data_IF_312777424202
#
_entry.id   IF_312777424202
#
_cell.length_a   1.000
_cell.length_b   1.000
_cell.length_c   1.000
_cell.angle_alpha   90.00
_cell.angle_beta   90.00
_cell.angle_gamma   90.00
#
_symmetry.space_group_name_H-M   'P 1'
#
loop_
_entity.id
_entity.type
_entity.pdbx_description
1 polymer ?
#
# COMPACT_ATOMS: atom_id res chain seq x y z
N UNK A 1 15.09 -38.08 -1.98
CA UNK A 1 16.02 -36.76 -2.24
C UNK A 1 16.05 -36.93 -0.51
N UNK A 2 17.64 -36.41 -0.47
CA UNK A 2 18.12 -36.34 0.72
C UNK A 2 18.18 -35.65 1.05
N UNK A 3 17.47 -35.06 2.84
CA UNK A 3 17.52 -33.49 3.63
C UNK A 3 18.62 -32.57 3.41
N UNK A 4 19.87 -33.53 3.38
CA UNK A 4 21.39 -32.45 3.27
C UNK A 4 21.33 -31.66 2.05
N UNK A 5 21.03 -32.03 0.64
CA UNK A 5 20.89 -31.53 -0.24
C UNK A 5 20.18 -30.65 -0.49
N UNK A 6 19.25 -30.22 0.39
CA UNK A 6 18.12 -29.26 0.12
C UNK A 6 18.42 -27.80 1.21
N UNK A 7 19.79 -28.56 2.12
CA UNK A 7 19.99 -27.34 3.07
C UNK A 7 21.22 -26.34 2.59
N UNK A 8 21.46 -26.71 1.35
CA UNK A 8 22.75 -25.45 0.94
C UNK A 8 21.60 -25.32 -0.60
N UNK A 9 20.35 -25.52 -1.27
CA UNK A 9 20.29 -25.26 -2.05
C UNK A 9 19.67 -23.97 -2.04
N UNK A 10 19.48 -23.22 -3.06
CA UNK A 10 18.49 -22.17 -4.01
C UNK A 10 17.30 -22.28 -3.26
N UNK A 11 16.62 -24.14 -3.84
CA UNK A 11 15.59 -24.17 -3.22
C UNK A 11 15.13 -24.59 -1.82
N UNK A 12 16.53 -24.96 -0.80
CA UNK A 12 16.40 -24.95 0.37
C UNK A 12 16.19 -23.83 0.97
N UNK A 13 16.55 -22.86 0.53
CA UNK A 13 16.72 -21.08 1.19
C UNK A 13 15.16 -20.50 0.97
N UNK A 14 14.88 -20.98 -0.24
CA UNK A 14 13.69 -20.51 -0.43
C UNK A 14 12.48 -21.26 0.54
N UNK A 15 12.84 -22.51 0.83
CA UNK A 15 11.82 -23.46 1.55
C UNK A 15 11.93 -22.73 2.93
N UNK A 16 13.00 -22.48 3.76
CA UNK A 16 13.27 -22.19 4.93
C UNK A 16 12.17 -20.61 4.69
N UNK A 17 12.55 -19.11 4.02
CA UNK A 17 12.29 -18.22 4.14
C UNK A 17 10.36 -18.52 3.60
N UNK A 18 9.86 -19.16 3.03
CA UNK A 18 8.75 -19.20 2.97
C UNK A 18 7.84 -20.36 3.85
N UNK A 19 8.30 -21.34 4.30
CA UNK A 19 7.61 -22.47 5.24
C UNK A 19 6.78 -21.83 6.46
N UNK A 20 8.07 -20.18 6.89
CA UNK A 20 6.92 -19.86 8.08
C UNK A 20 5.88 -18.95 7.87
N UNK A 21 5.60 -18.31 6.65
CA UNK A 21 4.32 -18.04 6.23
C UNK A 21 3.29 -18.74 6.58
N UNK A 22 3.41 -20.18 6.70
CA UNK A 22 2.07 -21.31 6.58
C UNK A 22 2.11 -21.86 7.88
N UNK A 23 3.15 -21.79 9.05
CA UNK A 23 3.07 -22.04 10.39
C UNK A 23 2.03 -22.55 10.95
N UNK A 24 0.55 -21.36 10.89
CA UNK A 24 -0.41 -22.02 11.21
C UNK A 24 -1.12 -23.13 10.83
N UNK A 25 -0.70 -23.79 9.48
CA UNK A 25 -1.06 -25.30 8.91
C UNK A 25 -0.16 -26.13 9.77
N UNK A 26 -0.97 -27.38 9.51
CA UNK A 26 -0.14 -28.57 10.21
C UNK A 26 1.42 -28.77 8.48
N UNK A 27 1.69 -29.68 9.26
CA UNK A 27 3.36 -29.64 8.55
C UNK A 27 3.01 -30.30 7.10
N UNK A 28 2.21 -31.40 7.10
CA UNK A 28 1.68 -31.83 5.63
C UNK A 28 1.26 -30.55 4.72
N UNK A 29 0.59 -29.58 5.43
CA UNK A 29 -0.15 -28.60 4.56
C UNK A 29 0.56 -27.41 4.37
N UNK A 30 1.66 -27.01 5.53
CA UNK A 30 2.27 -25.94 5.07
C UNK A 30 3.75 -26.65 3.98
N UNK A 31 4.21 -27.82 4.17
CA UNK A 31 4.89 -28.28 2.84
C UNK A 31 4.15 -27.83 1.23
N UNK A 32 3.22 -28.15 1.29
CA UNK A 32 2.59 -28.04 0.28
C UNK A 32 2.22 -26.59 0.06
N UNK A 33 2.28 -25.78 0.83
CA UNK A 33 1.78 -24.57 -0.02
C UNK A 33 3.06 -23.51 0.08
N UNK A 34 4.11 -24.09 0.76
CA UNK A 34 5.79 -23.81 0.73
C UNK A 34 5.90 -24.16 -1.00
N UNK A 35 5.72 -25.67 -1.32
CA UNK A 35 5.93 -25.73 -2.75
C UNK A 35 4.77 -25.18 -4.03
N UNK A 36 3.79 -24.76 -3.37
CA UNK A 36 3.04 -23.71 -4.25
C UNK A 36 3.45 -22.66 -4.89
N UNK A 37 4.04 -21.76 -3.41
CA UNK A 37 5.12 -20.67 -3.78
C UNK A 37 6.12 -20.78 -4.54
N UNK A 38 7.11 -21.27 -3.58
CA UNK A 38 8.13 -21.76 -5.30
C UNK A 38 7.69 -22.76 -6.26
N UNK A 39 6.97 -23.00 -6.54
CA UNK A 39 6.16 -23.54 -8.05
C UNK A 39 6.28 -22.38 -9.03
N UNK A 40 5.64 -21.25 -8.41
CA UNK A 40 5.27 -20.14 -8.91
C UNK A 40 6.17 -19.20 -9.45
N UNK A 41 6.96 -19.23 -7.90
CA UNK A 41 8.78 -18.38 -8.89
C UNK A 41 9.28 -19.19 -9.51
N UNK A 42 9.30 -20.34 -9.97
CA UNK A 42 9.82 -21.08 -10.91
C UNK A 42 9.28 -21.07 -11.98
N UNK A 43 7.95 -21.18 -12.01
CA UNK A 43 7.07 -21.11 -13.60
C UNK A 43 6.90 -19.21 -13.84
N UNK A 44 6.80 -18.94 -13.16
CA UNK A 44 6.98 -17.12 -13.40
C UNK A 44 5.25 -16.71 -13.74
N UNK A 45 4.43 -18.15 -13.81
CA UNK A 45 3.25 -17.99 -13.93
C UNK A 45 2.28 -18.72 -12.84
N UNK A 46 1.04 -18.09 -12.88
CA UNK A 46 -0.09 -19.40 -12.20
C UNK A 46 -1.55 -19.68 -12.75
N UNK A 47 -1.51 -19.90 -13.82
CA UNK A 47 -2.80 -20.26 -14.62
C UNK A 47 -3.90 -21.04 -14.11
N UNK A 48 -3.52 -22.08 -13.41
CA UNK A 48 -3.93 -23.10 -12.88
C UNK A 48 -3.29 -23.81 -11.62
N UNK A 49 -3.84 -24.35 -11.22
CA UNK A 49 -2.96 -25.53 -10.20
C UNK A 49 -2.43 -26.87 -10.77
N UNK A 50 -3.41 -26.92 -11.77
CA UNK A 50 -3.34 -28.53 -12.51
C UNK A 50 -1.35 -28.13 -13.23
N UNK A 51 -1.38 -26.53 -13.90
CA UNK A 51 -0.23 -26.13 -14.29
C UNK A 51 0.76 -26.36 -14.00
N UNK A 52 0.37 -25.77 -12.72
CA UNK A 52 1.89 -25.59 -11.90
C UNK A 52 2.10 -27.12 -11.21
N UNK A 53 1.06 -27.96 -11.13
CA UNK A 53 1.72 -29.84 -10.85
C UNK A 53 1.64 -29.95 -11.80
N UNK A 54 1.21 -30.09 -13.01
CA UNK A 54 1.70 -31.11 -14.17
C UNK A 54 3.44 -30.56 -14.51
N UNK A 55 3.64 -29.02 -14.75
CA UNK A 55 4.89 -28.62 -15.36
C UNK A 55 6.37 -28.65 -13.98
N UNK A 56 5.61 -28.88 -12.59
CA UNK A 56 6.86 -28.51 -11.06
C UNK A 56 6.66 -29.85 -10.53
N UNK A 57 5.09 -28.92 -9.46
CA UNK A 57 4.79 -29.76 -7.91
C UNK A 57 4.85 -31.90 -8.10
N UNK A 58 4.58 -32.06 -9.75
CA UNK A 58 4.53 -33.94 -9.79
C UNK A 58 6.06 -34.35 -9.64
N UNK A 59 6.91 -33.37 -10.08
CA UNK A 59 8.23 -33.88 -10.59
C UNK A 59 8.97 -33.70 -9.35
N UNK A 60 9.00 -32.95 -8.17
CA UNK A 60 9.98 -32.42 -6.65
C UNK A 60 9.14 -32.97 -6.18
N UNK A 61 7.81 -33.20 -5.63
CA UNK A 61 7.40 -33.41 -4.56
C UNK A 61 6.32 -34.72 -4.17
N UNK A 62 6.25 -35.55 -5.45
CA UNK A 62 5.29 -36.47 -5.60
C UNK A 62 4.10 -36.95 -5.05
N UNK A 63 3.45 -35.91 -4.91
CA UNK A 63 2.14 -35.69 -4.31
C UNK A 63 1.46 -35.48 -5.23
N UNK A 64 -0.20 -36.12 -5.23
CA UNK A 64 -1.02 -35.93 -6.22
C UNK A 64 -1.65 -34.36 -6.06
N UNK A 65 -2.37 -33.69 -7.30
CA UNK A 65 -3.37 -32.37 -7.45
C UNK A 65 -4.24 -32.59 -6.72
N UNK A 66 -4.91 -33.40 -6.01
CA UNK A 66 -5.51 -33.24 -5.05
C UNK A 66 -4.97 -32.94 -3.74
N UNK A 67 -3.82 -33.06 -3.29
CA UNK A 67 -3.12 -33.16 -2.16
C UNK A 67 -3.34 -31.26 -2.31
N UNK A 68 -3.14 -30.54 -3.01
CA UNK A 68 -2.57 -28.94 -3.26
C UNK A 68 -4.40 -28.15 -2.92
N UNK A 69 -5.34 -28.84 -4.14
CA UNK A 69 -6.37 -28.74 -3.66
C UNK A 69 -6.59 -28.46 -2.44
N UNK A 70 -6.70 -29.84 -1.86
CA UNK A 70 -6.77 -29.84 -0.19
C UNK A 70 -6.29 -28.43 0.81
N UNK A 71 -4.83 -28.47 0.33
CA UNK A 71 -4.40 -27.46 0.80
C UNK A 71 -4.80 -25.97 0.61
N UNK A 72 -4.83 -25.78 -0.25
CA UNK A 72 -5.58 -24.12 -0.83
C UNK A 72 -6.92 -23.88 -0.17
N UNK A 73 -7.58 -24.86 0.18
CA UNK A 73 -8.94 -25.10 1.22
C UNK A 73 -8.37 -24.86 2.75
N UNK A 74 -7.47 -24.81 3.09
CA UNK A 74 -7.00 -24.99 4.42
C UNK A 74 -7.35 -23.10 5.14
N UNK A 75 -8.06 -22.88 6.10
CA UNK A 75 -8.45 -22.07 6.49
C UNK A 75 -7.58 -21.33 7.81
N UNK A 76 -6.56 -22.23 8.64
CA UNK A 76 -5.97 -21.81 9.44
C UNK A 76 -4.96 -20.59 8.88
N UNK A 77 -4.48 -20.62 7.52
CA UNK A 77 -3.44 -19.80 6.92
C UNK A 77 -4.52 -18.55 6.53
N UNK A 78 -4.75 -17.49 6.76
CA UNK A 78 -5.70 -16.36 6.57
C UNK A 78 -5.21 -15.60 5.43
N UNK A 79 -5.63 -14.36 5.13
CA UNK A 79 -5.20 -12.93 4.35
C UNK A 79 -4.65 -12.31 5.18
N UNK A 80 -5.21 -12.12 6.30
CA UNK A 80 -4.26 -11.54 7.76
C UNK A 80 -3.23 -12.16 7.77
N UNK A 81 -3.11 -13.05 8.46
CA UNK A 81 -2.03 -13.77 8.92
C UNK A 81 -1.05 -13.58 7.82
N UNK A 82 -0.85 -13.72 6.65
CA UNK A 82 0.02 -13.73 5.30
C UNK A 82 0.60 -12.17 5.01
N UNK A 83 -0.60 -11.41 5.64
CA UNK A 83 0.10 -9.74 5.36
C UNK A 83 0.71 -9.36 6.17
N UNK A 84 0.10 -9.59 7.58
CA UNK A 84 0.97 -9.38 8.92
C UNK A 84 2.29 -9.58 9.23
N UNK A 85 2.51 -11.32 8.53
CA UNK A 85 4.12 -11.57 8.42
C UNK A 85 4.82 -10.91 7.36
N UNK A 86 4.13 -10.70 6.19
CA UNK A 86 4.83 -9.70 5.10
C UNK A 86 5.61 -8.25 5.31
N UNK A 87 4.19 -7.49 6.09
CA UNK A 87 4.75 -6.55 6.62
C UNK A 87 5.76 -6.60 7.98
N UNK A 88 5.47 -7.64 8.79
CA UNK A 88 6.71 -7.30 9.61
C UNK A 88 7.80 -7.75 9.44
N UNK A 89 8.21 -8.62 8.39
CA UNK A 89 9.20 -8.72 7.67
C UNK A 89 9.75 -7.82 6.51
N UNK A 90 8.71 -7.27 5.97
CA UNK A 90 9.32 -5.83 5.10
C UNK A 90 9.80 -4.47 6.20
N UNK A 91 9.12 -4.80 7.30
CA UNK A 91 9.77 -3.94 8.50
C UNK A 91 10.76 -4.21 9.13
N UNK A 92 11.58 -5.13 9.05
CA UNK A 92 12.29 -5.84 9.97
C UNK A 92 13.69 -5.62 9.09
N UNK A 93 13.31 -5.51 7.87
CA UNK A 93 14.38 -4.71 6.93
C UNK A 93 14.75 -3.17 6.83
N UNK A 94 14.03 -2.14 6.72
CA UNK A 94 14.18 -0.63 7.28
C UNK A 94 15.46 -1.10 7.88
N UNK A 95 16.88 -0.68 7.60
CA UNK A 95 17.80 -0.44 7.83
C UNK A 95 17.56 0.34 9.22
N UNK A 96 18.70 -0.03 9.87
CA UNK A 96 19.02 0.90 11.48
C UNK A 96 18.95 2.85 11.39
N UNK A 97 18.99 3.02 10.28
CA UNK A 97 19.65 4.25 10.58
C UNK A 97 18.48 4.86 9.75
N UNK A 98 17.36 4.43 9.23
CA UNK A 98 15.89 4.53 8.99
C UNK A 98 14.49 4.19 9.87
N UNK A 99 15.09 3.62 10.69
CA UNK A 99 14.00 2.78 11.97
C UNK A 99 13.11 3.90 12.35
N UNK A 100 14.09 5.05 12.84
CA UNK A 100 13.34 6.22 13.52
C UNK A 100 12.18 6.95 12.19
N UNK A 101 12.48 6.86 11.20
CA UNK A 101 11.96 7.89 10.02
C UNK A 101 10.25 7.54 9.79
N UNK A 102 9.80 8.39 9.39
CA UNK A 102 8.12 8.07 8.93
C UNK A 102 8.14 6.96 7.69
N UNK A 103 7.28 6.28 7.98
CA UNK A 103 6.83 5.11 7.15
C UNK A 103 5.65 5.45 6.18
N UNK A 104 5.49 5.37 5.28
CA UNK A 104 4.42 6.31 4.58
C UNK A 104 3.88 4.87 3.35
N UNK A 105 2.19 4.83 4.13
CA UNK A 105 1.79 3.96 3.38
C UNK A 105 0.91 4.30 2.52
N UNK A 106 1.08 3.76 1.08
CA UNK A 106 -0.11 4.32 0.11
C UNK A 106 -0.77 3.59 0.06
N UNK A 107 -1.96 3.84 0.04
CA UNK A 107 -3.24 2.88 -0.33
C UNK A 107 -4.56 3.31 -1.49
N UNK A 108 -5.18 2.68 -1.67
CA UNK A 108 -6.01 2.96 -3.00
C UNK A 108 -7.51 2.52 -3.06
N UNK A 109 -7.71 3.31 -2.36
CA UNK A 109 -9.21 2.91 -1.98
C UNK A 109 -10.64 3.89 -2.24
N UNK A 110 -11.22 3.61 -2.76
CA UNK A 110 -12.59 4.45 -3.67
C UNK A 110 -13.36 4.82 -2.22
N UNK A 111 -13.41 4.40 -1.09
CA UNK A 111 -14.40 4.74 0.44
C UNK A 111 -13.50 5.56 1.26
N UNK A 112 -13.07 6.18 0.79
CA UNK A 112 -12.11 7.46 1.52
C UNK A 112 -13.19 8.30 3.25
N UNK A 113 -13.99 8.28 3.10
CA UNK A 113 -14.78 8.76 4.96
C UNK A 113 -14.11 7.92 5.65
N UNK A 114 -14.62 6.71 5.41
CA UNK A 114 -14.59 5.19 6.46
C UNK A 114 -13.23 5.36 6.55
N UNK A 115 -12.25 5.45 5.77
CA UNK A 115 -10.69 5.05 6.15
C UNK A 115 -9.75 6.32 6.41
N UNK A 116 -10.98 7.54 6.40
CA UNK A 116 -9.83 8.83 6.77
C UNK A 116 -10.80 8.66 8.69
N UNK A 117 -11.57 8.61 9.04
CA UNK A 117 -12.09 8.25 10.34
C UNK A 117 -11.35 7.61 10.88
N UNK A 118 -10.97 5.98 10.58
CA UNK A 118 -10.10 5.07 11.26
C UNK A 118 -8.46 5.55 11.26
N UNK A 119 -7.95 6.27 10.05
CA UNK A 119 -7.18 6.76 10.34
C UNK A 119 -6.79 8.02 11.39
N UNK A 120 -7.87 8.68 11.39
CA UNK A 120 -8.02 10.24 12.66
C UNK A 120 -8.11 9.46 14.34
N UNK A 121 -8.00 8.35 13.97
CA UNK A 121 -7.97 7.95 15.42
C UNK A 121 -6.77 7.50 15.99
N UNK A 122 -5.51 7.61 14.96
CA UNK A 122 -4.51 7.20 15.45
C UNK A 122 -3.73 8.50 15.20
N UNK A 123 -2.88 9.25 16.21
CA UNK A 123 -2.20 10.67 16.39
C UNK A 123 -0.82 10.89 15.61
N UNK A 124 -0.41 9.47 15.33
CA UNK A 124 0.91 9.75 14.03
C UNK A 124 0.25 8.68 13.38
N UNK A 125 -0.71 8.71 12.52
CA UNK A 125 -0.82 8.17 10.99
C UNK A 125 -1.46 9.81 10.47
N UNK A 126 -0.88 9.76 9.44
CA UNK A 126 -1.18 11.38 8.58
C UNK A 126 -1.38 10.43 7.56
N UNK A 127 -2.77 11.12 6.47
CA UNK A 127 -3.25 10.67 4.86
C UNK A 127 -3.04 11.63 4.17
N UNK A 128 -2.81 11.22 2.95
CA UNK A 128 -3.15 12.19 1.73
C UNK A 128 -4.01 11.13 1.00
N UNK A 129 -5.27 11.82 0.46
CA UNK A 129 -5.44 11.18 -0.84
C UNK A 129 -6.44 12.23 -1.64
N UNK A 130 -6.75 12.31 -2.70
CA UNK A 130 -8.00 12.52 -4.33
C UNK A 130 -9.09 12.37 -3.35
N UNK A 131 -9.68 13.87 -3.68
CA UNK A 131 -11.30 13.83 -3.02
C UNK A 131 -12.28 14.17 -4.02
N UNK A 132 -13.59 14.14 -4.29
CA UNK A 132 -13.90 14.48 -5.49
C UNK A 132 -13.98 16.55 -5.69
N UNK A 133 -13.85 17.04 -6.42
CA UNK A 133 -13.85 17.81 -6.67
C UNK A 133 -15.36 19.05 -6.19
N UNK A 134 -15.85 18.35 -5.82
CA UNK A 134 -17.36 19.09 -5.34
C UNK A 134 -17.48 18.67 -3.91
N UNK A 135 -16.49 18.51 -3.26
CA UNK A 135 -16.09 17.76 -1.62
C UNK A 135 -16.07 19.38 -0.85
N UNK A 136 -16.91 19.42 -0.15
CA UNK A 136 -17.52 20.89 0.64
C UNK A 136 -16.32 21.10 1.94
N UNK A 137 -15.76 22.17 1.41
CA UNK A 137 -14.59 22.90 2.48
C UNK A 137 -15.20 24.16 2.66
N UNK A 138 -14.58 24.41 3.98
CA UNK A 138 -15.16 25.82 4.80
C UNK A 138 -13.77 26.16 5.25
N UNK A 139 -13.88 27.84 5.25
CA UNK A 139 -12.36 28.48 6.03
C UNK A 139 -12.89 28.28 7.94
N UNK A 140 -11.77 28.38 8.17
CA UNK A 140 -12.00 28.26 9.30
C UNK A 140 -12.91 29.18 10.09
N UNK A 141 -13.32 28.71 11.04
CA UNK A 141 -14.11 29.92 12.31
C UNK A 141 -13.80 31.17 12.56
N UNK A 142 -14.97 31.73 12.59
CA UNK A 142 -14.17 33.42 12.98
C UNK A 142 -13.72 34.13 14.38
N UNK A 143 -12.87 34.52 14.87
CA UNK A 143 -12.61 34.47 15.87
C UNK A 143 -13.91 35.23 17.09
N UNK A 144 -14.47 34.71 17.97
CA UNK A 144 -15.65 35.08 18.70
C UNK A 144 -15.51 36.13 18.79
N UNK A 145 -16.62 37.07 18.76
CA UNK A 145 -16.79 38.36 18.57
C UNK A 145 -17.35 39.32 19.23
N UNK A 146 -17.67 38.05 20.72
CA UNK A 146 -18.22 38.93 21.67
C UNK A 146 -19.70 39.00 21.83
N UNK A 147 -20.16 39.17 20.92
CA UNK A 147 -22.00 39.31 20.87
C UNK A 147 -22.44 38.31 21.64
N UNK A 148 -23.74 38.40 22.16
CA UNK A 148 -24.80 36.81 22.52
C UNK A 148 -24.80 36.09 21.16
N UNK A 149 -24.65 35.13 21.56
CA UNK A 149 -25.49 34.01 20.40
C UNK A 149 -24.30 32.76 20.24
N UNK A 150 -24.43 31.81 19.61
CA UNK A 150 -23.80 30.42 19.51
C UNK A 150 -22.94 30.81 18.59
N UNK A 151 -21.63 30.36 19.11
CA UNK A 151 -20.22 31.02 17.94
C UNK A 151 -20.24 29.68 16.59
N UNK A 152 -20.12 30.49 15.48
CA UNK A 152 -20.02 29.52 13.80
C UNK A 152 -18.97 28.90 14.41
N UNK A 153 -19.31 27.42 13.77
CA UNK A 153 -18.75 26.52 13.94
C UNK A 153 -17.59 26.57 12.72
N UNK A 154 -18.17 26.97 11.09
CA UNK A 154 -16.68 27.40 10.24
C UNK A 154 -17.61 28.46 9.65
N UNK A 155 -16.44 28.66 8.74
CA UNK A 155 -16.28 30.02 7.90
C UNK A 155 -17.41 29.84 6.63
N UNK A 156 -16.95 30.65 5.71
CA UNK A 156 -17.35 30.83 4.33
C UNK A 156 -17.56 29.39 3.37
N UNK A 157 -17.72 29.17 3.19
CA UNK A 157 -17.76 27.71 1.67
C UNK A 157 -16.64 28.46 0.67
N UNK A 158 -16.03 27.31 0.86
CA UNK A 158 -14.71 27.25 -0.46
C UNK A 158 -14.74 26.80 -1.22
N UNK A 159 -14.52 27.13 -2.90
CA UNK A 159 -14.27 26.55 -3.80
C UNK A 159 -13.34 26.19 -4.30
N UNK A 160 -12.90 25.29 -5.56
CA UNK A 160 -11.52 25.07 -6.11
C UNK A 160 -10.90 26.50 -6.63
N UNK A 161 -12.31 27.21 -6.78
CA UNK A 161 -11.27 28.44 -7.62
C UNK A 161 -11.06 29.32 -6.55
N UNK A 162 -11.33 29.24 -5.69
CA UNK A 162 -11.07 30.55 -4.28
C UNK A 162 -9.26 30.25 -3.77
N UNK A 163 -9.14 29.16 -4.86
CA UNK A 163 -7.44 28.71 -4.43
C UNK A 163 -6.81 29.77 -5.06
N UNK A 164 -5.47 30.29 -4.15
CA UNK A 164 -4.60 31.04 -5.03
C UNK A 164 -3.54 30.12 -5.88
N UNK A 165 -2.70 30.06 -6.95
CA UNK A 165 -2.00 28.93 -7.51
C UNK A 165 -0.61 29.34 -7.40
N UNK A 166 -0.65 29.35 -6.29
CA UNK A 166 0.92 29.94 -5.88
C UNK A 166 2.63 29.15 -6.31
N UNK A 167 2.27 28.20 -6.46
CA UNK A 167 3.52 27.31 -6.76
C UNK A 167 3.59 26.10 -8.47
N UNK A 168 4.64 26.23 -9.06
CA UNK A 168 4.66 25.59 -10.06
C UNK A 168 5.79 24.29 -9.78
N UNK A 169 5.15 23.27 -9.85
CA UNK A 169 6.24 21.69 -10.53
C UNK A 169 5.80 21.13 -11.50
N UNK A 170 6.39 20.42 -12.85
CA UNK A 170 6.26 19.43 -13.81
C UNK A 170 4.65 20.17 -14.21
N UNK A 171 4.87 21.50 -14.60
CA UNK A 171 4.26 22.04 -15.71
C UNK A 171 2.78 22.14 -15.06
N UNK A 172 2.74 22.00 -13.68
CA UNK A 172 1.23 22.28 -12.88
C UNK A 172 1.62 23.01 -11.70
N UNK A 173 0.02 24.03 -11.86
CA UNK A 173 0.02 24.64 -11.15
C UNK A 173 -0.54 24.23 -9.77
N UNK A 174 -0.52 24.80 -8.49
CA UNK A 174 -0.63 24.09 -6.95
C UNK A 174 -1.03 25.40 -6.26
N UNK A 175 -2.46 25.14 -5.57
CA UNK A 175 -2.82 26.29 -4.58
C UNK A 175 -2.90 25.16 -3.25
N UNK A 176 -2.30 25.72 -1.80
CA UNK A 176 -2.63 25.18 -1.04
C UNK A 176 -3.96 26.10 0.24
N UNK A 177 -4.68 25.65 1.07
CA UNK A 177 -5.65 26.08 2.45
C UNK A 177 -5.71 25.26 3.38
N UNK A 178 -5.31 25.74 4.48
CA UNK A 178 -5.82 24.97 5.82
C UNK A 178 -7.78 25.08 5.39
N UNK A 179 -8.30 23.92 5.57
CA UNK A 179 -9.94 24.35 5.77
C UNK A 179 -10.52 23.37 6.61
N UNK A 180 -11.59 23.54 7.09
CA UNK A 180 -12.66 22.51 7.63
C UNK A 180 -13.26 21.47 6.46
N UNK A 181 -13.70 20.46 6.67
CA UNK A 181 -14.33 19.38 6.41
C UNK A 181 -15.53 18.27 6.69
N UNK A 182 -16.43 18.18 6.54
CA UNK A 182 -17.12 16.96 7.42
C UNK A 182 -16.70 15.88 7.12
N UNK A 183 -15.85 15.21 6.04
CA UNK A 183 -15.24 14.25 5.29
C UNK A 183 -14.20 13.88 6.46
N UNK A 184 -13.39 14.77 7.38
CA UNK A 184 -12.32 14.14 8.12
C UNK A 184 -13.08 14.72 9.26
N UNK A 185 -14.10 14.79 9.92
CA UNK A 185 -14.60 14.81 11.02
C UNK A 185 -14.72 16.43 11.34
N UNK A 186 -15.31 17.38 10.68
CA UNK A 186 -15.00 18.75 10.83
C UNK A 186 -13.62 19.44 11.58
N UNK A 187 -12.62 18.47 11.09
CA UNK A 187 -10.94 18.70 11.26
C UNK A 187 -10.30 20.06 10.59
N UNK A 188 -9.06 20.45 11.22
CA UNK A 188 -8.70 21.21 9.96
C UNK A 188 -7.85 20.44 9.60
N UNK A 189 -7.58 20.50 8.21
CA UNK A 189 -6.88 19.75 7.23
C UNK A 189 -6.15 20.33 6.32
N UNK A 190 -4.59 19.59 5.14
CA UNK A 190 -4.61 21.00 4.80
C UNK A 190 -5.33 20.48 3.17
N UNK A 191 -6.10 21.31 2.49
CA UNK A 191 -6.60 20.92 1.12
C UNK A 191 -5.44 22.04 -0.07
N UNK A 192 -5.00 20.73 -1.07
CA UNK A 192 -4.31 21.17 -2.28
C UNK A 192 -5.34 20.99 -3.58
N UNK A 193 -4.67 22.03 -4.40
CA UNK A 193 -5.41 22.28 -5.80
C UNK A 193 -4.35 21.97 -6.77
N UNK A 194 -4.55 21.33 -7.37
CA UNK A 194 -3.41 21.13 -8.51
C UNK A 194 -4.45 21.50 -10.04
N UNK A 195 -3.87 22.41 -10.84
CA UNK A 195 -4.55 22.93 -12.09
C UNK A 195 -3.52 22.47 -13.04
N UNK A 196 -3.75 21.28 -14.14
CA UNK A 196 -3.34 21.09 -15.11
C UNK A 196 -2.70 22.50 -16.45
N UNK A 197 -2.18 22.73 -17.33
CA UNK A 197 -1.74 23.37 -18.47
C UNK A 197 -3.50 23.81 -19.03
N UNK A 198 -4.53 22.46 -19.44
CA UNK A 198 -5.63 22.24 -19.43
C UNK A 198 -6.74 23.13 -19.08
N UNK A 199 -6.53 23.11 -17.93
CA UNK A 199 -7.42 23.94 -16.49
C UNK A 199 -8.02 23.18 -15.94
N UNK A 200 -7.97 21.50 -15.88
CA UNK A 200 -8.30 20.95 -14.92
C UNK A 200 -7.80 20.74 -13.72
N UNK A 201 -9.18 20.52 -12.92
CA UNK A 201 -8.24 21.20 -11.32
C UNK A 201 -8.54 19.57 -10.71
N UNK A 202 -7.89 19.09 -9.96
CA UNK A 202 -7.78 18.22 -8.99
C UNK A 202 -7.76 18.31 -7.57
N UNK A 203 -8.57 17.76 -6.56
CA UNK A 203 -8.31 18.22 -4.83
C UNK A 203 -7.70 17.24 -4.16
N UNK A 204 -7.09 17.43 -3.59
CA UNK A 204 -6.39 16.65 -2.22
C UNK A 204 -6.43 17.14 -0.81
N UNK A 205 -6.79 16.20 0.05
CA UNK A 205 -6.79 16.18 1.51
C UNK A 205 -5.79 15.90 2.15
N UNK A 206 -5.14 16.24 2.98
CA UNK A 206 -3.71 15.63 4.18
C UNK A 206 -4.12 16.12 5.17
N UNK A 207 -3.59 15.23 6.45
CA UNK A 207 -3.65 15.53 7.52
C UNK A 207 -2.08 15.76 8.44
N UNK A 208 -1.31 15.57 7.33
CA UNK A 208 0.47 15.25 7.55
C UNK A 208 0.76 17.33 7.41
N UNK A 209 1.04 17.24 8.31
CA UNK A 209 1.79 18.43 8.88
C UNK A 209 3.38 19.09 8.64
N UNK A 210 3.76 19.23 7.31
CA UNK A 210 5.16 19.59 6.79
C UNK A 210 5.79 20.25 8.24
N UNK A 211 5.30 21.29 9.02
CA UNK A 211 5.80 22.03 9.50
C UNK A 211 6.69 21.08 10.86
N UNK A 212 6.05 20.08 11.12
CA UNK A 212 6.91 19.07 12.48
C UNK A 212 7.35 18.27 11.52
N UNK A 213 7.99 18.38 10.23
CA UNK A 213 8.62 16.93 9.11
C UNK A 213 9.60 17.54 9.33
N UNK A 214 10.62 16.64 10.64
CA UNK A 214 12.20 16.79 10.75
C UNK A 214 12.88 15.65 9.59
N UNK A 215 12.91 15.95 8.49
CA UNK A 215 13.40 15.36 7.53
C UNK A 215 15.02 14.69 8.02
N UNK A 216 15.40 13.74 7.94
CA UNK A 216 16.65 13.33 8.05
C UNK A 216 17.55 13.26 6.94
N UNK A 217 18.81 13.59 6.85
CA UNK A 217 19.58 13.76 5.50
C UNK A 217 19.93 12.19 4.40
N UNK A 218 19.43 11.44 5.05
CA UNK A 218 18.97 10.04 4.45
C UNK A 218 17.56 10.39 3.39
N UNK A 219 16.51 10.75 3.85
CA UNK A 219 15.47 11.61 2.80
C UNK A 219 16.08 12.28 2.21
N UNK A 220 16.34 13.55 2.33
CA UNK A 220 17.14 14.53 1.84
C UNK A 220 17.89 14.07 0.31
N UNK A 221 18.39 12.96 0.55
CA UNK A 221 19.40 12.52 -0.28
C UNK A 221 18.33 11.02 -1.58
N UNK A 222 17.20 11.19 -1.19
CA UNK A 222 16.37 10.40 -2.11
C UNK A 222 16.00 11.29 -3.31
N UNK A 223 16.12 10.52 -4.70
CA UNK A 223 15.56 11.81 -5.68
C UNK A 223 14.01 12.13 -5.56
N UNK A 224 13.21 11.79 -4.74
CA UNK A 224 11.69 12.49 -4.58
C UNK A 224 11.79 13.59 -4.10
N UNK A 225 12.64 14.11 -2.99
CA UNK A 225 13.10 14.85 -2.12
C UNK A 225 14.04 16.08 -2.22
N UNK A 226 15.15 15.21 -3.02
CA UNK A 226 15.97 15.97 -3.29
C UNK A 226 15.67 17.65 -4.36
N UNK A 227 14.82 17.04 -5.15
CA UNK A 227 14.25 18.44 -5.75
C UNK A 227 13.03 19.29 -4.83
N UNK A 228 13.10 19.58 -3.80
CA UNK A 228 12.08 19.94 -3.16
C UNK A 228 13.06 21.51 -2.71
N UNK A 229 12.88 22.35 -3.37
CA UNK A 229 12.96 23.33 -2.42
C UNK A 229 12.67 23.62 -0.72
N UNK A 230 13.05 24.21 0.28
CA UNK A 230 12.92 24.62 1.13
C UNK A 230 11.25 25.35 1.25
N UNK A 231 11.23 25.94 0.23
CA UNK A 231 9.90 27.05 0.07
C UNK A 231 8.83 25.99 -0.60
N UNK A 232 8.53 24.89 -1.19
CA UNK A 232 7.86 23.71 -1.56
C UNK A 232 7.79 23.29 -0.12
N UNK A 233 8.29 22.86 0.93
CA UNK A 233 7.92 21.89 1.96
C UNK A 233 5.89 21.82 2.09
N UNK A 234 5.43 22.77 1.75
CA UNK A 234 4.10 22.98 1.92
C UNK A 234 3.49 22.05 1.40
N UNK A 235 4.32 21.70 -0.12
CA UNK A 235 3.50 20.82 -1.25
C UNK A 235 3.96 19.39 -1.27
N UNK A 236 4.44 18.83 -0.32
CA UNK A 236 5.39 17.79 0.15
C UNK A 236 4.95 16.74 0.03
N UNK A 237 3.17 16.91 0.52
CA UNK A 237 2.10 15.39 0.96
C UNK A 237 1.81 15.09 -0.57
N UNK A 238 1.68 16.39 -2.12
CA UNK A 238 1.26 15.76 -2.83
C UNK A 238 2.83 14.99 -3.67
N UNK A 239 3.78 15.33 -3.68
CA UNK A 239 5.03 14.79 -4.19
C UNK A 239 4.73 13.16 -3.67
N UNK A 240 4.29 13.18 -1.66
CA UNK A 240 4.52 11.38 -1.45
C UNK A 240 3.05 10.73 -2.21
N UNK A 241 2.36 11.66 -2.38
CA UNK A 241 1.27 11.31 -3.36
C UNK A 241 1.34 10.38 -4.49
N UNK A 242 2.43 10.97 -5.39
CA UNK A 242 2.75 10.44 -6.52
C UNK A 242 3.25 8.98 -5.99
N UNK A 243 3.95 8.71 -5.29
CA UNK A 243 4.04 7.13 -4.79
C UNK A 243 2.82 6.00 -4.65
N UNK A 244 1.80 6.39 -4.55
CA UNK A 244 0.75 5.92 -5.21
C UNK A 244 0.68 5.20 -6.19
N UNK A 245 1.17 5.61 -7.39
CA UNK A 245 1.52 4.96 -8.56
C UNK A 245 1.76 3.44 -8.62
N UNK A 246 3.05 3.09 -7.13
CA UNK A 246 3.24 2.26 -7.96
C UNK A 246 2.75 1.03 -7.14
N UNK A 247 1.26 1.29 -6.57
CA UNK A 247 -0.17 0.50 -6.44
C UNK A 247 -0.41 -0.39 -7.99
N UNK A 248 -0.70 0.87 -9.00
CA UNK A 248 -1.20 0.47 -9.97
C UNK A 248 -0.32 0.07 -10.68
N UNK A 249 1.06 0.14 -10.39
CA UNK A 249 2.13 -0.57 -11.22
C UNK A 249 2.51 -2.15 -11.00
N UNK A 250 1.80 -2.10 -9.24
CA UNK A 250 2.09 -3.56 -8.66
C UNK A 250 1.07 -4.17 -9.21
N UNK A 251 -0.18 -4.16 -9.88
CA UNK A 251 -1.44 -4.23 -9.79
C UNK A 251 -1.03 -5.11 -11.76
N UNK A 252 -0.35 -4.52 -12.35
CA UNK A 252 -0.12 -4.48 -13.71
C UNK A 252 0.78 -5.63 -14.01
N UNK A 253 1.77 -5.40 -12.77
CA UNK A 253 2.83 -6.83 -12.93
C UNK A 253 2.22 -8.06 -12.45
N UNK A 254 1.65 -8.11 -11.52
CA UNK A 254 0.54 -9.31 -11.15
C UNK A 254 -0.17 -9.80 -12.17
N UNK A 255 -1.38 -8.80 -12.81
CA UNK A 255 -2.07 -9.49 -14.02
C UNK A 255 -1.36 -10.08 -15.46
N UNK A 256 0.18 -9.23 -15.55
CA UNK A 256 0.97 -9.72 -16.73
C UNK A 256 1.63 -10.61 -16.71
N UNK A 257 2.34 -10.72 -15.21
CA UNK A 257 3.22 -11.86 -15.22
C UNK A 257 2.80 -13.14 -14.25
N UNK A 258 1.51 -12.55 -13.36
CA UNK A 258 2.05 -13.72 -12.27
C UNK A 258 0.42 -13.90 -12.64
N UNK A 259 -0.35 -13.74 -13.74
CA UNK A 259 -1.62 -14.32 -14.41
C UNK A 259 -2.92 -14.42 -12.92
N UNK A 260 -3.02 -12.96 -12.21
CA UNK A 260 -3.24 -12.53 -11.04
C UNK A 260 -5.21 -12.91 -11.67
N UNK A 261 -5.62 -12.26 -12.44
CA UNK A 261 -6.28 -12.21 -13.81
C UNK A 261 -7.03 -13.77 -14.29
N UNK A 262 -6.23 -14.89 -14.50
CA UNK A 262 -6.47 -16.11 -15.54
C UNK A 262 -6.80 -17.13 -14.78
N UNK A 263 -7.36 -16.96 -13.51
CA UNK A 263 -8.20 -18.11 -12.80
C UNK A 263 -9.51 -18.63 -13.49
N UNK A 264 -9.25 -19.81 -12.87
CA UNK A 264 -11.08 -20.42 -13.18
C UNK A 264 -11.55 -21.03 -12.15
N UNK A 265 -11.48 -20.66 -10.69
CA UNK A 265 -11.92 -20.74 -9.49
C UNK A 265 -13.34 -20.10 -9.29
N UNK A 266 -14.34 -21.21 -9.05
CA UNK A 266 -15.58 -20.69 -9.02
C UNK A 266 -15.76 -20.11 -7.21
N UNK A 267 -15.53 -20.98 -6.49
CA UNK A 267 -15.32 -20.35 -5.03
C UNK A 267 -14.62 -19.22 -4.78
N UNK A 268 -15.44 -18.78 -3.55
CA UNK A 268 -14.81 -17.44 -3.30
C UNK A 268 -13.02 -17.50 -2.43
N UNK A 269 -13.20 -18.78 -1.28
CA UNK A 269 -12.61 -18.70 -0.24
C UNK A 269 -10.92 -19.17 -1.48
N UNK A 270 -11.02 -19.66 -2.64
CA UNK A 270 -10.04 -20.20 -3.43
C UNK A 270 -9.61 -18.99 -4.51
N UNK A 271 -10.73 -18.34 -4.51
CA UNK A 271 -10.07 -17.17 -5.30
C UNK A 271 -8.97 -15.77 -4.30
N UNK A 272 -9.76 -15.80 -3.23
CA UNK A 272 -8.75 -15.21 -2.05
C UNK A 272 -7.37 -15.58 -1.71
N UNK A 273 -7.82 -16.78 -1.31
CA UNK A 273 -6.51 -17.51 -1.60
C UNK A 273 -5.30 -17.90 -2.85
N UNK A 274 -5.90 -17.84 -3.90
CA UNK A 274 -4.82 -17.58 -4.81
C UNK A 274 -4.88 -15.83 -5.24
N UNK A 275 -5.33 -15.15 -4.62
CA UNK A 275 -4.81 -13.92 -4.97
C UNK A 275 -3.83 -13.70 -3.66
N UNK A 276 -3.98 -14.02 -2.28
CA UNK A 276 -3.11 -14.05 -1.67
C UNK A 276 -1.55 -14.39 -1.99
N UNK A 277 -1.46 -15.85 -2.70
CA UNK A 277 -0.57 -16.35 -2.72
C UNK A 277 0.08 -15.58 -3.96
N UNK A 278 -0.47 -15.08 -5.07
CA UNK A 278 -0.05 -14.12 -6.27
C UNK A 278 0.49 -13.06 -5.32
N UNK A 279 0.28 -12.40 -4.33
CA UNK A 279 0.10 -11.32 -3.43
C UNK A 279 1.54 -11.53 -2.33
N UNK A 280 1.82 -12.53 -2.10
CA UNK A 280 2.66 -13.17 -1.33
C UNK A 280 4.20 -13.19 -2.19
N UNK A 281 4.13 -13.98 -3.46
CA UNK A 281 5.15 -14.16 -4.44
C UNK A 281 5.72 -13.09 -5.05
N UNK A 282 4.68 -12.26 -5.36
CA UNK A 282 4.99 -10.50 -5.91
C UNK A 282 5.51 -9.85 -4.93
N UNK A 283 4.90 -9.98 -3.95
CA UNK A 283 5.96 -8.85 -2.53
C UNK A 283 7.02 -9.54 -2.17
N UNK A 284 7.18 -10.79 -2.67
CA UNK A 284 9.06 -11.06 -1.35
C UNK A 284 10.12 -11.55 -3.04
N UNK A 285 9.45 -11.43 -4.32
CA UNK A 285 10.64 -10.97 -4.89
C UNK A 285 10.72 -9.51 -5.41
N UNK A 286 9.94 -8.51 -4.70
CA UNK A 286 10.26 -6.60 -3.64
C UNK A 286 11.38 -7.13 -2.71
N UNK A 287 11.11 -7.86 -1.76
CA UNK A 287 11.98 -7.96 -0.68
C UNK A 287 13.14 -8.81 -0.65
N UNK A 288 13.04 -10.02 -1.47
CA UNK A 288 14.18 -11.28 -1.30
C UNK A 288 15.98 -10.55 -1.94
N UNK A 289 15.69 -8.98 -2.80
CA UNK A 289 17.27 -8.64 -3.76
C UNK A 289 17.91 -7.62 -2.18
N UNK A 290 16.90 -7.40 -0.25
CA UNK A 290 17.63 -7.19 0.39
C UNK A 290 17.70 -8.24 2.11
N UNK A 291 17.63 -9.27 1.82
CA UNK A 291 17.83 -10.42 2.26
C UNK A 291 19.32 -11.05 1.75
N UNK A 292 20.22 -10.38 2.94
CA UNK A 292 21.48 -10.96 3.03
C UNK A 292 21.58 -12.49 4.03
#
# INVERSE_FOLDING_TARGET
>A
MNSLYLENSIIGSLFRFFSPYFSAATRPTQFLLTWLVIAQLALQSFPSLRFLHRNFLAQVTHRCLNSYYRALQNETVTSRSLRLQTTELACSLIPAALQNEPVFLSIDDTTVPKFVERVLQYPHLAFICNVRSDSAMYELPPLPSGKPGRPKKRGKRIHLDDFTLSWNMDGMKFGHRIVLTHICGNRRIHAYVSCTASGSRRLFFSTLDTSTLHMSCAWQERKILRDAPAEGMDYYPLKLYKLRWAIETNYYEQKTFWSLNAYRIRRQKGIEHRVNLVNLVHSSLKILPYLD
#
